data_IF_174319313186
#
_entry.id   IF_174319313186
#
_cell.length_a   1.000
_cell.length_b   1.000
_cell.length_c   1.000
_cell.angle_alpha   90.00
_cell.angle_beta   90.00
_cell.angle_gamma   90.00
#
_symmetry.space_group_name_H-M   'P 1'
#
loop_
_entity.id
_entity.type
_entity.pdbx_description
1 polymer ?
#
# COMPACT_ATOMS: atom_id res chain seq x y z
N UNK A 1 17.09 -0.21 32.90
CA UNK A 1 15.82 0.34 32.11
C UNK A 1 15.15 0.49 33.38
N UNK A 2 14.56 1.49 33.59
CA UNK A 2 13.32 2.04 34.56
C UNK A 2 12.39 1.53 34.46
N UNK A 3 11.95 1.28 35.94
CA UNK A 3 10.49 0.15 36.00
C UNK A 3 9.13 1.16 36.33
N UNK A 4 9.18 2.44 35.52
CA UNK A 4 8.43 2.75 35.11
C UNK A 4 6.89 1.93 34.64
N UNK A 5 7.53 1.31 33.41
CA UNK A 5 6.31 0.47 32.86
C UNK A 5 5.73 -0.25 33.57
N UNK A 6 5.91 -0.79 34.73
CA UNK A 6 4.96 -1.36 35.87
C UNK A 6 3.99 -1.04 36.46
N UNK A 7 4.06 0.61 36.12
CA UNK A 7 2.71 1.09 37.19
C UNK A 7 1.47 0.21 37.07
N UNK A 8 0.38 0.07 37.84
CA UNK A 8 -0.66 -0.14 37.77
C UNK A 8 -1.90 0.61 36.98
N UNK A 9 -1.28 1.61 37.03
CA UNK A 9 -2.14 2.75 36.13
C UNK A 9 -2.45 2.60 34.53
N UNK A 10 -1.45 1.70 33.87
CA UNK A 10 -1.82 1.52 32.10
C UNK A 10 -1.65 -0.06 32.35
N UNK A 11 -3.06 -0.76 32.30
CA UNK A 11 -3.06 -1.90 31.98
C UNK A 11 -3.03 -2.32 30.53
N UNK A 12 -1.83 -3.13 30.16
CA UNK A 12 -1.15 -3.55 28.98
C UNK A 12 -2.87 -4.52 28.59
N UNK A 13 -3.26 -3.99 27.15
CA UNK A 13 -4.42 -4.75 27.18
C UNK A 13 -3.95 -6.23 26.63
N UNK A 14 -3.66 -7.41 27.45
CA UNK A 14 -3.30 -8.52 27.34
C UNK A 14 -3.95 -9.38 25.88
N UNK A 15 -4.32 -9.34 25.30
CA UNK A 15 -4.55 -9.89 24.36
C UNK A 15 -4.09 -9.89 22.93
N UNK A 16 -2.98 -10.49 22.91
CA UNK A 16 -2.16 -11.00 21.77
C UNK A 16 -3.11 -11.82 21.00
N UNK A 17 -3.95 -11.46 20.01
CA UNK A 17 -4.74 -12.36 19.20
C UNK A 17 -3.76 -12.95 17.71
N UNK A 18 -3.64 -13.76 17.54
CA UNK A 18 -2.53 -15.12 17.15
C UNK A 18 -3.30 -14.74 15.90
N UNK A 19 -4.75 -14.86 15.78
CA UNK A 19 -5.65 -15.00 14.78
C UNK A 19 -4.92 -13.39 13.53
N UNK A 20 -4.33 -12.64 13.95
CA UNK A 20 -4.18 -11.49 13.43
C UNK A 20 -2.78 -11.55 12.78
N UNK A 21 -1.80 -12.50 13.41
CA UNK A 21 -1.26 -13.34 12.63
C UNK A 21 -1.08 -13.85 11.37
N UNK A 22 -2.42 -14.30 11.41
CA UNK A 22 -2.82 -15.52 9.81
C UNK A 22 -3.51 -14.49 8.84
N UNK A 23 -2.89 -13.10 9.03
CA UNK A 23 -3.17 -12.21 7.47
C UNK A 23 -2.00 -12.82 6.54
N UNK A 24 -1.32 -14.00 6.89
CA UNK A 24 -0.73 -14.31 6.16
C UNK A 24 -0.98 -15.49 5.22
N UNK A 25 -1.65 -15.73 4.74
CA UNK A 25 -2.16 -16.31 3.65
C UNK A 25 -1.49 -16.20 1.81
N UNK A 26 -1.17 -15.12 1.93
CA UNK A 26 -0.89 -15.28 0.32
C UNK A 26 0.67 -15.54 0.38
N UNK A 27 1.77 -15.87 1.37
CA UNK A 27 3.00 -16.02 1.61
C UNK A 27 2.92 -17.54 0.79
N UNK A 28 2.02 -18.49 1.28
CA UNK A 28 2.21 -20.03 0.83
C UNK A 28 2.15 -20.37 -0.43
N UNK A 29 1.69 -19.16 -1.25
CA UNK A 29 1.43 -19.87 -2.84
C UNK A 29 2.49 -18.83 -4.19
N UNK A 30 3.96 -18.15 -3.37
CA UNK A 30 4.58 -17.94 -3.93
C UNK A 30 4.51 -16.52 -4.55
N UNK A 31 3.34 -15.76 -4.53
CA UNK A 31 2.71 -14.63 -5.42
C UNK A 31 2.96 -13.63 -4.14
N UNK A 32 4.22 -12.40 -4.46
CA UNK A 32 4.31 -11.47 -3.76
C UNK A 32 2.91 -10.78 -3.01
N UNK A 33 2.77 -10.90 -1.88
CA UNK A 33 2.07 -10.15 -1.14
C UNK A 33 1.83 -8.72 -1.30
N UNK A 34 0.97 -8.12 -2.21
CA UNK A 34 1.43 -6.59 -2.57
C UNK A 34 1.31 -6.11 -4.02
N UNK A 35 1.28 -4.93 -4.05
CA UNK A 35 1.59 -4.35 -5.27
C UNK A 35 3.19 -4.11 -5.71
N UNK A 36 3.24 -4.48 -6.41
CA UNK A 36 4.91 -4.13 -6.45
C UNK A 36 4.70 -2.40 -7.46
N UNK A 37 6.15 -2.14 -7.37
CA UNK A 37 5.94 -0.24 -7.54
C UNK A 37 5.62 0.16 -8.90
N UNK A 38 5.37 -1.06 -10.17
CA UNK A 38 4.94 -0.39 -11.12
C UNK A 38 3.10 -0.65 -11.13
N UNK A 39 2.49 -1.36 -10.44
CA UNK A 39 1.60 -1.43 -9.79
C UNK A 39 0.83 -0.13 -8.94
N UNK A 40 1.73 -0.04 -8.47
CA UNK A 40 1.06 1.14 -7.10
C UNK A 40 1.00 2.69 -8.01
N UNK A 41 2.36 2.66 -9.14
CA UNK A 41 2.39 4.30 -9.62
C UNK A 41 0.96 3.94 -10.46
N UNK A 42 0.91 2.72 -11.19
CA UNK A 42 -0.21 2.75 -11.78
C UNK A 42 -1.71 3.05 -11.58
N UNK A 43 -1.95 2.58 -10.47
CA UNK A 43 -2.79 2.86 -9.62
C UNK A 43 -2.86 4.39 -9.41
N UNK A 44 -2.15 4.47 -8.82
CA UNK A 44 -1.81 6.54 -8.08
C UNK A 44 -2.37 7.11 -9.47
N UNK A 45 -1.98 6.83 -10.64
CA UNK A 45 -2.46 7.47 -11.50
C UNK A 45 -3.75 7.33 -12.32
N UNK A 46 -4.21 6.36 -12.54
CA UNK A 46 -5.31 5.77 -12.43
C UNK A 46 -6.33 6.26 -11.71
N UNK A 47 -6.21 6.77 -10.12
CA UNK A 47 -7.42 7.03 -9.39
C UNK A 47 -6.79 8.19 -9.63
N UNK A 48 -5.74 9.23 -9.60
CA UNK A 48 -5.44 10.95 -9.63
C UNK A 48 -6.60 11.12 -11.06
N UNK A 49 -6.60 10.31 -12.29
CA UNK A 49 -7.42 11.03 -13.62
C UNK A 49 -9.18 11.03 -12.87
N UNK A 50 -8.71 9.76 -12.11
CA UNK A 50 -10.27 9.39 -12.02
C UNK A 50 -10.86 10.27 -11.05
N UNK A 51 -9.66 10.99 -10.17
CA UNK A 51 -9.92 12.43 -8.90
C UNK A 51 -11.06 13.47 -9.82
N UNK A 52 -10.76 13.98 -11.25
CA UNK A 52 -10.88 14.83 -12.16
C UNK A 52 -12.87 14.43 -12.23
N UNK A 53 -13.25 13.68 -11.86
CA UNK A 53 -14.62 12.72 -11.84
C UNK A 53 -15.59 13.59 -13.05
N UNK A 54 -14.70 14.18 -14.14
CA UNK A 54 -15.17 14.16 -16.03
C UNK A 54 -14.63 12.85 -16.64
N UNK A 55 -13.82 12.12 -15.99
CA UNK A 55 -12.91 11.09 -16.98
C UNK A 55 -13.47 9.79 -16.39
N UNK A 56 -13.91 9.31 -17.62
CA UNK A 56 -14.22 8.05 -17.77
C UNK A 56 -13.06 6.68 -17.65
N UNK A 57 -13.76 5.54 -16.65
CA UNK A 57 -12.46 4.78 -16.10
C UNK A 57 -11.65 4.14 -17.20
N UNK A 58 -12.57 4.36 -18.34
CA UNK A 58 -11.70 3.45 -19.92
C UNK A 58 -10.36 4.51 -20.12
N UNK A 59 -11.01 6.05 -20.21
CA UNK A 59 -9.83 6.85 -20.42
C UNK A 59 -8.86 7.16 -19.77
N UNK A 60 -9.14 7.01 -18.00
CA UNK A 60 -8.55 6.97 -16.80
C UNK A 60 -7.26 5.41 -16.89
N UNK A 61 -8.15 4.66 -17.42
CA UNK A 61 -7.04 3.43 -17.86
C UNK A 61 -6.22 3.99 -18.94
N UNK A 62 -6.19 4.12 -20.07
CA UNK A 62 -5.38 4.62 -20.87
C UNK A 62 -4.04 5.71 -20.38
N UNK A 63 -4.65 6.61 -19.39
CA UNK A 63 -3.89 7.91 -19.07
C UNK A 63 -2.83 6.81 -18.28
N UNK A 64 -3.33 6.01 -17.26
CA UNK A 64 -2.14 5.40 -16.61
C UNK A 64 -1.36 4.55 -17.46
N UNK A 65 -1.70 3.95 -18.60
CA UNK A 65 -1.14 3.18 -19.59
C UNK A 65 -0.04 3.80 -20.54
N UNK A 66 -0.62 5.18 -20.60
CA UNK A 66 0.20 5.86 -21.73
C UNK A 66 1.58 6.80 -20.64
N UNK A 67 1.58 7.08 -19.29
CA UNK A 67 2.32 7.69 -18.93
C UNK A 67 3.15 6.98 -17.21
N UNK A 68 2.84 5.69 -17.41
CA UNK A 68 3.75 4.74 -16.47
C UNK A 68 5.05 4.96 -16.57
N UNK A 69 5.76 4.65 -18.21
CA UNK A 69 7.21 4.63 -18.41
C UNK A 69 7.29 5.70 -17.83
N UNK A 70 7.54 7.07 -18.16
CA UNK A 70 7.35 8.33 -17.85
C UNK A 70 7.56 8.42 -16.33
N UNK A 71 6.78 7.91 -15.83
CA UNK A 71 6.63 7.97 -14.66
C UNK A 71 7.46 7.78 -13.69
N UNK A 72 7.60 6.63 -14.21
CA UNK A 72 8.73 5.75 -13.35
C UNK A 72 10.30 6.56 -13.11
N UNK A 73 10.44 6.55 -15.15
CA UNK A 73 11.56 7.32 -14.96
C UNK A 73 11.90 8.47 -14.23
N UNK A 74 10.84 9.09 -13.97
CA UNK A 74 10.95 10.94 -12.86
C UNK A 74 11.20 9.85 -11.39
N UNK A 75 10.50 9.36 -11.22
CA UNK A 75 10.68 8.76 -9.73
C UNK A 75 12.16 8.43 -9.28
N UNK A 76 12.42 7.42 -10.40
CA UNK A 76 14.31 7.01 -10.49
C UNK A 76 15.00 8.35 -9.86
N UNK A 77 14.65 9.12 -10.76
CA UNK A 77 15.42 10.53 -10.85
C UNK A 77 15.50 11.30 -9.80
N UNK A 78 14.60 10.99 -8.69
CA UNK A 78 14.25 11.97 -7.44
C UNK A 78 14.49 11.48 -6.25
N UNK A 79 14.86 9.72 -6.40
CA UNK A 79 15.69 8.91 -5.48
C UNK A 79 17.11 9.52 -5.35
#
# INVERSE_FOLDING_TARGET
MSDFAKSPAFPQSALYDASRDRVHGAYEYGAEMGLNMQQHVWLTLMVGALGDGSVSAAAARAFADEHLDITLERLEKLA
#
